data_IF_163945101101
#
_entry.id   IF_163945101101
#
_cell.length_a   1.000
_cell.length_b   1.000
_cell.length_c   1.000
_cell.angle_alpha   90.00
_cell.angle_beta   90.00
_cell.angle_gamma   90.00
#
_symmetry.space_group_name_H-M   'P 1'
#
loop_
_entity.id
_entity.type
_entity.pdbx_description
1 polymer ?
#
# COMPACT_ATOMS: atom_id res chain seq x y z
N UNK A 1 -45.87 -37.89 40.04
CA UNK A 1 -47.58 -38.37 39.05
C UNK A 1 -47.18 -37.67 37.71
N UNK A 2 -47.28 -37.84 36.52
CA UNK A 2 -47.07 -37.14 35.08
C UNK A 2 -46.00 -36.00 34.60
N UNK A 3 -45.11 -36.49 33.88
CA UNK A 3 -44.32 -36.59 32.90
C UNK A 3 -45.10 -35.80 32.10
N UNK A 4 -43.93 -34.49 31.44
CA UNK A 4 -44.37 -33.97 29.79
C UNK A 4 -42.59 -33.74 29.91
N UNK A 5 -42.45 -33.88 28.67
CA UNK A 5 -41.27 -33.77 27.46
C UNK A 5 -41.64 -32.51 26.62
N UNK A 6 -40.73 -31.60 26.46
CA UNK A 6 -40.63 -30.68 25.56
C UNK A 6 -39.38 -31.12 24.58
N UNK A 7 -39.99 -31.75 23.65
CA UNK A 7 -39.06 -31.78 22.13
C UNK A 7 -38.83 -30.15 21.88
N UNK A 8 -37.74 -29.55 21.58
CA UNK A 8 -37.27 -28.57 20.98
C UNK A 8 -36.73 -29.08 19.20
N UNK A 9 -37.49 -28.29 18.57
CA UNK A 9 -36.88 -28.31 16.73
C UNK A 9 -35.88 -27.66 16.96
N UNK A 10 -34.64 -27.68 16.26
CA UNK A 10 -33.86 -27.22 15.63
C UNK A 10 -33.57 -27.46 14.18
N UNK A 11 -34.25 -26.32 13.54
CA UNK A 11 -34.16 -26.04 12.17
C UNK A 11 -32.76 -25.91 11.99
N UNK A 12 -32.12 -26.96 10.99
CA UNK A 12 -30.84 -26.66 10.31
C UNK A 12 -30.72 -25.76 9.21
N UNK A 13 -30.42 -23.88 9.55
CA UNK A 13 -29.89 -23.18 8.44
C UNK A 13 -28.10 -24.08 8.10
N UNK A 14 -28.41 -24.94 6.71
CA UNK A 14 -27.04 -25.11 6.10
C UNK A 14 -26.46 -23.68 5.47
N UNK A 15 -25.84 -22.84 5.35
CA UNK A 15 -25.03 -22.27 4.68
C UNK A 15 -23.72 -22.99 4.46
N UNK A 16 -23.23 -23.07 3.53
CA UNK A 16 -22.00 -23.96 2.49
C UNK A 16 -21.58 -23.01 2.47
N UNK A 17 -20.44 -22.99 3.93
CA UNK A 17 -18.62 -22.57 3.60
C UNK A 17 -18.49 -23.44 3.47
N UNK A 18 -16.85 -23.30 2.50
CA UNK A 18 -16.37 -24.41 1.85
C UNK A 18 -15.33 -23.61 2.59
N UNK A 19 -15.16 -24.68 3.39
CA UNK A 19 -14.12 -24.52 4.52
C UNK A 19 -13.50 -26.05 4.14
N UNK A 20 -12.25 -26.35 3.09
CA UNK A 20 -11.57 -27.13 3.28
C UNK A 20 -10.84 -27.64 4.89
N UNK A 21 -11.77 -28.86 4.90
CA UNK A 21 -11.16 -29.65 6.35
C UNK A 21 -10.26 -29.85 5.52
N UNK A 22 -9.21 -30.20 6.20
CA UNK A 22 -8.25 -31.15 5.87
C UNK A 22 -7.90 -32.22 7.03
N UNK A 23 -8.36 -33.10 6.11
CA UNK A 23 -8.50 -34.69 6.89
C UNK A 23 -7.31 -35.27 7.04
N UNK A 24 -6.53 -34.69 8.43
CA UNK A 24 -5.36 -36.10 8.42
C UNK A 24 -5.77 -37.47 8.52
N UNK A 25 -5.79 -38.02 7.28
CA UNK A 25 -5.36 -39.55 7.28
C UNK A 25 -3.66 -40.00 7.42
N UNK A 26 -3.13 -40.28 8.86
CA UNK A 26 -2.31 -40.70 8.71
C UNK A 26 -2.11 -42.09 7.84
N UNK A 27 -1.86 -41.94 6.38
CA UNK A 27 -0.84 -42.90 5.83
C UNK A 27 0.66 -42.28 5.85
N UNK A 28 1.57 -43.33 6.13
CA UNK A 28 3.64 -43.50 6.44
C UNK A 28 3.79 -43.27 5.23
N UNK A 29 3.28 -42.10 4.66
CA UNK A 29 4.23 -41.49 3.72
C UNK A 29 3.66 -39.81 3.41
N UNK A 30 5.01 -39.14 3.92
CA UNK A 30 4.74 -38.12 4.62
C UNK A 30 4.17 -37.07 3.26
N UNK A 31 3.02 -36.60 3.37
CA UNK A 31 2.57 -35.22 2.32
C UNK A 31 2.88 -34.49 3.07
N UNK A 32 3.57 -33.55 3.49
CA UNK A 32 3.78 -32.11 3.42
C UNK A 32 2.83 -31.33 2.69
N UNK A 33 1.70 -31.16 2.50
CA UNK A 33 1.23 -29.62 2.40
C UNK A 33 1.89 -28.52 2.55
N UNK A 34 2.76 -28.00 1.93
CA UNK A 34 3.89 -27.25 2.15
C UNK A 34 2.93 -25.54 1.73
N UNK A 35 3.00 -24.80 3.11
CA UNK A 35 2.77 -23.38 2.55
C UNK A 35 3.16 -22.75 1.50
N UNK A 36 4.40 -23.44 0.59
CA UNK A 36 4.55 -23.40 -0.62
C UNK A 36 3.50 -23.26 -1.64
N UNK A 37 3.23 -24.77 -1.21
CA UNK A 37 1.91 -24.83 -2.64
C UNK A 37 0.97 -23.97 -2.68
N UNK A 38 0.20 -23.26 -1.61
CA UNK A 38 -0.75 -22.32 -1.33
C UNK A 38 -0.26 -20.81 -2.14
N UNK A 39 1.15 -20.80 -2.14
CA UNK A 39 1.73 -19.61 -2.57
C UNK A 39 1.73 -19.82 -4.06
N UNK A 40 2.20 -20.34 -4.70
CA UNK A 40 2.30 -21.25 -5.93
C UNK A 40 1.08 -21.45 -6.47
N UNK A 41 0.00 -21.60 -6.08
CA UNK A 41 -1.49 -21.96 -6.69
C UNK A 41 -1.89 -20.59 -6.58
N UNK A 42 -2.02 -19.09 -5.62
CA UNK A 42 -2.75 -18.02 -5.60
C UNK A 42 -1.24 -17.38 -7.10
N UNK A 43 -0.13 -17.72 -7.06
CA UNK A 43 0.79 -16.79 -8.42
C UNK A 43 0.39 -17.32 -9.77
N UNK A 44 -0.06 -18.87 -10.21
CA UNK A 44 -0.96 -19.38 -11.25
C UNK A 44 -1.97 -19.09 -11.27
N UNK A 45 -2.77 -19.04 -10.30
CA UNK A 45 -4.34 -18.09 -10.56
C UNK A 45 -4.38 -16.55 -10.85
N UNK A 46 -3.31 -16.06 -10.28
CA UNK A 46 -3.24 -14.12 -10.52
C UNK A 46 -2.58 -14.59 -11.85
N UNK A 47 -1.45 -15.04 -12.24
CA UNK A 47 -0.75 -14.99 -13.90
C UNK A 47 -2.00 -15.36 -14.75
N UNK A 48 -3.07 -16.23 -14.70
CA UNK A 48 -4.09 -16.68 -15.06
C UNK A 48 -5.22 -15.59 -16.33
N UNK A 49 -5.21 -14.71 -14.90
CA UNK A 49 -6.39 -13.17 -14.92
C UNK A 49 -5.92 -12.63 -16.31
N UNK A 50 -7.05 -12.13 -16.52
CA UNK A 50 -6.09 -10.94 -18.11
C UNK A 50 -6.08 -10.21 -17.37
N UNK A 51 -5.01 -9.48 -18.51
CA UNK A 51 -4.59 -8.50 -18.79
C UNK A 51 -5.23 -7.32 -19.59
N UNK A 52 -6.34 -6.47 -19.03
CA UNK A 52 -7.16 -5.48 -20.14
C UNK A 52 -6.43 -4.55 -20.90
N UNK A 53 -5.53 -4.22 -20.68
CA UNK A 53 -4.83 -3.14 -21.70
C UNK A 53 -4.49 -4.04 -22.57
N UNK A 54 -4.09 -5.37 -22.53
CA UNK A 54 -4.04 -6.32 -23.83
C UNK A 54 -5.13 -6.13 -24.47
N UNK A 55 -6.20 -5.75 -24.91
CA UNK A 55 -7.26 -5.70 -25.29
C UNK A 55 -7.38 -4.46 -25.78
N UNK A 56 -6.71 -3.51 -26.04
CA UNK A 56 -6.71 -2.56 -26.83
C UNK A 56 -5.94 -2.42 -27.92
N UNK A 57 -6.36 -2.06 -28.94
CA UNK A 57 -6.00 -2.34 -30.34
C UNK A 57 -4.77 -1.78 -30.70
N UNK A 58 -3.85 -2.06 -31.31
CA UNK A 58 -2.34 -1.93 -31.15
C UNK A 58 -1.57 -0.98 -29.84
N UNK A 59 -1.97 -1.95 -28.66
CA UNK A 59 -1.48 -1.39 -27.56
C UNK A 59 0.02 -2.53 -27.50
N UNK A 60 0.89 -2.17 -26.84
CA UNK A 60 1.39 -3.13 -26.25
C UNK A 60 1.21 -4.21 -25.70
N UNK A 61 1.66 -5.31 -25.66
CA UNK A 61 1.37 -6.55 -24.78
C UNK A 61 2.07 -6.56 -23.81
N UNK A 62 1.30 -6.01 -22.47
CA UNK A 62 1.79 -5.84 -21.23
C UNK A 62 2.31 -7.26 -21.06
N UNK A 63 3.13 -7.30 -19.48
CA UNK A 63 3.78 -8.53 -18.90
C UNK A 63 2.53 -9.35 -18.39
N UNK A 64 2.79 -10.94 -18.09
CA UNK A 64 2.06 -11.51 -17.16
C UNK A 64 3.01 -11.32 -15.49
N UNK A 65 2.05 -10.81 -14.61
CA UNK A 65 2.53 -10.68 -13.53
C UNK A 65 1.85 -11.62 -12.34
N UNK A 66 2.43 -11.67 -11.68
CA UNK A 66 1.71 -12.72 -10.20
C UNK A 66 0.90 -11.79 -9.22
N UNK A 67 0.79 -10.35 -9.43
CA UNK A 67 -0.35 -9.43 -8.63
C UNK A 67 -1.39 -9.90 -9.34
N UNK A 68 -2.41 -9.37 -8.31
CA UNK A 68 -4.26 -10.16 -8.70
C UNK A 68 -4.44 -8.47 -9.10
N UNK A 69 -4.00 -7.30 -8.70
CA UNK A 69 -4.89 -6.40 -9.12
C UNK A 69 -2.84 -5.17 -9.54
N UNK A 70 -3.25 -4.56 -10.77
CA UNK A 70 -1.93 -3.70 -11.02
C UNK A 70 -2.28 -2.64 -11.94
N UNK A 71 -2.19 -1.44 -12.22
CA UNK A 71 -1.60 -0.48 -12.74
C UNK A 71 -0.82 0.37 -13.24
N UNK A 72 -0.03 0.74 -14.55
CA UNK A 72 1.12 1.34 -14.79
C UNK A 72 0.48 2.54 -15.20
N UNK A 73 0.77 3.75 -14.52
CA UNK A 73 0.33 5.44 -15.16
C UNK A 73 1.04 6.54 -15.36
N UNK A 74 1.15 7.25 -16.43
CA UNK A 74 1.75 7.90 -16.28
C UNK A 74 1.69 8.81 -15.64
N UNK A 75 2.67 9.50 -14.68
CA UNK A 75 2.18 10.30 -13.69
C UNK A 75 1.63 11.42 -13.85
N UNK A 76 1.90 12.42 -15.02
CA UNK A 76 1.73 13.30 -15.29
C UNK A 76 0.60 13.78 -15.47
N UNK A 77 0.32 13.33 -16.93
CA UNK A 77 -1.27 12.52 -17.82
C UNK A 77 -2.10 12.06 -16.95
N UNK A 78 -2.00 11.00 -16.02
CA UNK A 78 -2.42 9.99 -15.34
C UNK A 78 -3.31 9.16 -16.74
N UNK A 79 -2.25 9.02 -17.85
CA UNK A 79 -2.58 8.20 -18.88
C UNK A 79 -2.30 6.72 -18.42
N UNK A 80 -2.88 5.53 -18.10
CA UNK A 80 -3.17 4.03 -17.71
C UNK A 80 -2.74 3.24 -19.01
N UNK A 81 -0.93 2.74 -18.66
CA UNK A 81 0.01 2.00 -19.75
C UNK A 81 0.02 0.41 -19.54
N UNK A 82 -0.77 0.16 -18.62
CA UNK A 82 -0.85 -1.07 -18.00
C UNK A 82 -2.39 -1.10 -16.86
N UNK A 83 -3.21 -2.54 -17.37
CA UNK A 83 -4.22 -2.08 -16.46
C UNK A 83 -4.50 -3.83 -16.62
N UNK A 84 -4.38 -4.67 -14.94
CA UNK A 84 -5.17 -5.48 -14.47
C UNK A 84 -5.98 -5.18 -13.46
N UNK A 85 -7.24 -5.77 -13.11
CA UNK A 85 -8.45 -5.51 -12.16
C UNK A 85 -7.96 -4.13 -11.44
N UNK A 86 -7.72 -3.09 -12.27
CA UNK A 86 -7.16 -1.94 -11.46
C UNK A 86 -8.34 -1.00 -10.55
N UNK A 87 -9.96 -1.47 -10.74
CA UNK A 87 -10.72 -1.21 -10.10
C UNK A 87 -11.74 -2.18 -9.37
N UNK A 88 -10.78 -3.06 -8.43
CA UNK A 88 -11.01 -4.27 -7.83
C UNK A 88 -10.54 -4.01 -6.09
N UNK A 89 -11.58 -4.03 -5.53
CA UNK A 89 -11.65 -3.46 -3.90
C UNK A 89 -10.96 -4.35 -3.34
N UNK A 90 -9.62 -3.89 -2.39
CA UNK A 90 -8.46 -4.80 -2.48
C UNK A 90 -8.02 -4.06 -0.54
N UNK A 91 -7.57 -5.06 0.08
CA UNK A 91 -6.94 -4.72 1.48
C UNK A 91 -5.83 -3.73 1.15
N UNK A 92 -5.46 -2.85 1.26
CA UNK A 92 -3.88 -1.88 1.18
C UNK A 92 -3.02 -2.16 2.07
N UNK A 93 -3.20 -2.55 3.21
CA UNK A 93 -2.38 -2.58 4.06
C UNK A 93 -1.39 -1.04 4.11
N UNK A 94 -0.26 -1.38 4.56
CA UNK A 94 0.65 -0.39 4.84
C UNK A 94 0.48 0.61 3.91
N UNK A 95 0.49 0.59 2.59
CA UNK A 95 0.32 1.60 1.50
C UNK A 95 -0.89 2.34 1.90
N UNK A 96 -1.93 2.41 2.84
CA UNK A 96 -2.28 3.47 3.09
C UNK A 96 -1.89 4.43 4.01
N UNK A 97 -0.16 4.59 4.61
CA UNK A 97 0.21 5.42 4.43
C UNK A 97 0.69 6.58 3.98
N UNK A 98 0.91 6.29 2.71
CA UNK A 98 0.78 7.02 1.53
C UNK A 98 0.23 8.25 1.67
N UNK A 99 -1.00 8.06 1.83
CA UNK A 99 -2.40 8.84 1.80
C UNK A 99 -2.08 9.57 3.05
N UNK A 100 -2.07 8.86 4.54
CA UNK A 100 -1.90 9.79 5.90
C UNK A 100 -0.22 10.35 5.87
N UNK A 101 0.79 10.40 5.23
CA UNK A 101 1.86 11.29 5.06
C UNK A 101 1.62 12.69 4.29
N UNK A 102 0.64 12.25 3.08
CA UNK A 102 0.86 13.12 2.04
C UNK A 102 -0.40 14.47 2.63
N UNK A 103 -1.50 13.55 3.61
CA UNK A 103 -2.38 14.79 4.39
C UNK A 103 -1.76 15.45 5.04
N UNK A 104 -0.73 14.87 5.86
CA UNK A 104 -0.03 15.41 7.33
C UNK A 104 1.27 16.64 5.98
N UNK A 105 1.99 16.52 5.60
CA UNK A 105 2.66 17.25 4.73
C UNK A 105 2.05 18.18 3.46
N UNK A 106 1.03 18.36 3.20
CA UNK A 106 -0.25 19.38 3.27
C UNK A 106 -0.81 20.16 4.29
N UNK A 107 -0.96 19.84 5.37
CA UNK A 107 -1.78 20.38 6.53
C UNK A 107 -0.66 20.90 7.25
N UNK A 108 0.25 20.23 7.88
CA UNK A 108 1.56 20.66 9.15
C UNK A 108 2.98 21.29 8.47
N UNK A 109 2.98 21.92 9.31
CA UNK A 109 4.92 21.67 9.26
C UNK A 109 5.67 20.98 9.71
N UNK A 110 6.70 20.99 9.29
CA UNK A 110 7.28 19.58 9.70
C UNK A 110 8.17 19.86 11.04
N UNK A 111 8.13 21.19 11.43
CA UNK A 111 8.75 21.36 12.53
C UNK A 111 7.70 21.42 13.88
N UNK A 112 6.21 21.31 13.45
CA UNK A 112 5.07 21.34 14.64
C UNK A 112 5.49 19.46 15.54
N UNK A 113 5.02 20.12 16.68
CA UNK A 113 5.26 18.89 17.59
C UNK A 113 3.97 17.77 17.54
N UNK A 114 3.93 16.66 17.44
CA UNK A 114 3.20 15.79 17.59
C UNK A 114 3.37 14.91 18.67
N UNK A 115 2.02 15.08 19.89
CA UNK A 115 2.20 14.74 21.28
C UNK A 115 1.59 12.89 20.76
N UNK A 116 2.04 11.96 21.66
CA UNK A 116 2.15 10.73 21.52
C UNK A 116 1.00 10.28 22.68
N UNK A 117 -0.84 10.46 22.09
CA UNK A 117 -1.72 9.95 23.59
C UNK A 117 -0.83 8.31 23.91
N UNK A 118 -1.76 7.88 25.09
CA UNK A 118 -2.15 6.52 25.28
C UNK A 118 -2.66 5.92 24.17
N UNK A 119 -3.90 6.10 23.79
CA UNK A 119 -4.16 5.63 22.77
C UNK A 119 -3.85 5.28 21.41
N UNK A 120 -2.87 6.45 20.77
CA UNK A 120 -2.07 6.50 19.96
C UNK A 120 -0.99 5.21 19.68
N UNK A 121 -0.22 4.47 21.02
CA UNK A 121 0.38 4.27 21.51
C UNK A 121 0.22 2.41 21.41
N UNK A 122 -0.99 2.17 21.58
CA UNK A 122 -1.31 1.10 22.45
C UNK A 122 -2.69 1.02 21.93
N UNK A 123 -3.52 1.52 20.92
CA UNK A 123 -4.57 0.80 19.87
C UNK A 123 -3.80 -0.03 18.54
N UNK A 124 -2.35 -0.50 18.62
CA UNK A 124 -1.92 -1.14 17.38
C UNK A 124 -2.07 -2.05 18.07
N UNK A 125 -2.16 -3.49 16.65
CA UNK A 125 -2.14 -4.78 16.81
C UNK A 125 -0.73 -5.31 17.50
N UNK A 126 -0.42 -5.99 18.84
CA UNK A 126 0.39 -6.90 19.12
C UNK A 126 1.25 -7.43 17.96
N UNK A 127 2.68 -7.18 17.62
CA UNK A 127 3.92 -7.31 16.88
C UNK A 127 3.59 -6.61 15.17
N UNK A 128 2.96 -5.89 15.64
CA UNK A 128 2.98 -4.50 14.11
C UNK A 128 3.74 -4.30 14.01
N UNK A 129 4.00 -3.04 13.12
CA UNK A 129 5.68 -2.26 12.73
C UNK A 129 5.46 -1.31 14.28
N UNK A 130 6.65 -0.82 14.41
CA UNK A 130 6.45 0.45 15.65
C UNK A 130 7.75 1.26 16.08
N UNK A 131 7.94 1.90 16.27
CA UNK A 131 9.59 2.43 16.93
C UNK A 131 9.63 2.50 18.35
N UNK A 132 8.68 1.65 19.18
CA UNK A 132 8.30 1.78 20.53
C UNK A 132 8.54 3.33 21.63
N UNK A 133 7.96 4.14 20.42
CA UNK A 133 7.86 4.91 21.33
C UNK A 133 6.70 5.65 22.44
N UNK A 134 6.17 6.20 23.37
CA UNK A 134 5.98 5.90 24.92
C UNK A 134 5.44 7.06 25.29
N UNK A 135 3.74 7.21 25.89
CA UNK A 135 2.96 7.76 26.17
C UNK A 135 3.38 8.93 26.46
N UNK A 136 3.02 9.88 25.86
CA UNK A 136 3.57 11.69 26.65
C UNK A 136 4.86 12.06 26.09
N UNK A 137 5.66 10.99 25.16
CA UNK A 137 6.76 11.45 24.36
C UNK A 137 6.32 12.35 22.51
N UNK A 138 6.78 12.66 22.20
CA UNK A 138 6.89 14.10 21.32
C UNK A 138 7.74 13.80 20.31
N UNK A 139 7.16 13.77 19.16
CA UNK A 139 8.43 13.69 17.73
C UNK A 139 8.02 15.54 16.77
N UNK A 140 9.03 15.94 16.42
CA UNK A 140 8.20 16.61 15.31
C UNK A 140 8.02 16.11 14.19
N UNK A 141 6.96 16.91 13.36
CA UNK A 141 5.79 16.09 12.09
C UNK A 141 7.32 15.41 11.27
N UNK A 142 8.36 15.91 10.87
CA UNK A 142 9.26 15.42 9.97
C UNK A 142 10.45 13.95 10.66
N UNK A 143 9.72 13.67 11.68
CA UNK A 143 10.43 12.57 12.27
C UNK A 143 9.36 11.70 12.25
N UNK A 144 8.11 11.98 12.50
CA UNK A 144 6.67 11.07 12.16
C UNK A 144 7.13 10.37 11.41
N UNK A 145 6.88 11.75 9.72
CA UNK A 145 6.51 11.28 8.41
C UNK A 145 7.92 10.50 8.23
N UNK A 146 9.23 10.35 8.56
CA UNK A 146 10.39 9.43 8.43
C UNK A 146 9.45 7.94 8.95
N UNK A 147 9.69 8.05 10.49
CA UNK A 147 8.97 6.94 10.92
C UNK A 147 7.89 5.83 10.46
N UNK A 148 6.95 6.95 9.55
CA UNK A 148 5.87 5.83 8.96
C UNK A 148 6.46 5.18 7.58
N UNK A 149 7.08 6.39 7.07
CA UNK A 149 7.79 5.49 5.42
C UNK A 149 9.01 4.90 5.66
N UNK A 150 9.72 4.79 6.73
CA UNK A 150 11.12 3.89 6.77
C UNK A 150 10.28 2.50 7.19
N UNK A 151 10.10 3.16 8.67
CA UNK A 151 9.59 1.82 9.61
C UNK A 151 8.57 0.96 9.41
N UNK A 152 7.53 1.87 8.67
CA UNK A 152 5.90 1.50 9.00
C UNK A 152 5.47 1.85 9.71
N UNK A 153 5.81 2.43 10.69
CA UNK A 153 5.06 2.77 12.47
C UNK A 153 3.67 3.01 12.55
N UNK A 154 3.37 2.27 13.45
CA UNK A 154 1.93 1.98 13.70
C UNK A 154 1.20 3.09 14.42
N UNK A 155 1.81 3.16 15.63
CA UNK A 155 1.30 4.00 16.86
C UNK A 155 1.50 5.18 16.05
N UNK A 156 2.72 5.76 15.40
CA UNK A 156 3.38 7.65 14.81
C UNK A 156 2.08 7.58 13.87
N UNK A 157 1.77 6.53 12.97
CA UNK A 157 0.18 7.20 12.51
C UNK A 157 -0.87 7.74 12.98
N UNK A 158 -0.85 7.00 13.64
CA UNK A 158 -2.08 7.21 15.17
C UNK A 158 -1.98 8.37 15.73
N UNK A 159 -0.76 8.63 16.14
CA UNK A 159 -0.19 10.16 16.87
C UNK A 159 -0.80 11.29 15.41
N UNK A 160 0.06 11.31 14.33
CA UNK A 160 -0.41 12.28 13.16
C UNK A 160 -1.73 12.40 12.73
N UNK A 161 -2.59 11.18 13.00
CA UNK A 161 -3.64 11.42 12.58
C UNK A 161 -4.71 12.13 13.89
N UNK A 162 -4.53 11.54 15.28
CA UNK A 162 -5.01 12.78 16.08
C UNK A 162 -4.74 13.91 15.92
N UNK A 163 -3.30 14.03 15.69
CA UNK A 163 -2.76 15.52 15.13
C UNK A 163 -3.99 16.33 14.82
N UNK A 164 -3.62 16.15 13.48
CA UNK A 164 -4.15 16.05 12.59
C UNK A 164 -5.99 16.73 12.59
N UNK A 165 -6.71 15.75 12.86
CA UNK A 165 -7.88 15.95 13.57
C UNK A 165 -8.48 16.83 14.80
N UNK A 166 -7.31 16.71 15.72
CA UNK A 166 -7.72 17.33 16.92
C UNK A 166 -8.82 17.02 17.70
N UNK A 167 -8.28 15.48 17.57
CA UNK A 167 -9.30 14.90 18.42
C UNK A 167 -9.16 13.12 18.58
N UNK A 168 -9.63 12.29 17.76
CA UNK A 168 -9.19 11.30 17.82
C UNK A 168 -8.22 10.54 17.02
N UNK A 169 -7.55 9.83 16.42
CA UNK A 169 -7.15 9.04 15.48
C UNK A 169 -8.64 8.15 14.22
N UNK A 170 -9.44 8.25 14.78
CA UNK A 170 -10.71 7.49 14.03
C UNK A 170 -11.58 8.43 13.45
N UNK A 171 -11.39 9.99 13.85
CA UNK A 171 -11.94 10.84 12.65
C UNK A 171 -11.28 11.47 11.76
N UNK A 172 -10.05 10.98 11.62
CA UNK A 172 -8.87 11.64 10.51
C UNK A 172 -9.43 10.36 9.23
N UNK A 173 -10.50 9.38 9.68
CA UNK A 173 -11.06 8.42 8.42
C UNK A 173 -11.64 9.70 7.72
N UNK A 174 -12.59 10.19 7.61
CA UNK A 174 -13.02 11.13 7.33
C UNK A 174 -12.50 12.61 6.19
N UNK A 175 -11.60 13.08 6.78
CA UNK A 175 -10.82 13.45 6.46
C UNK A 175 -9.96 12.92 5.35
N UNK A 176 -9.40 11.51 5.90
CA UNK A 176 -9.09 10.80 4.59
C UNK A 176 -9.61 10.48 3.15
N UNK A 177 -10.93 10.30 3.47
CA UNK A 177 -11.99 9.98 2.36
C UNK A 177 -12.15 10.90 1.38
N UNK A 178 -11.83 12.36 2.63
CA UNK A 178 -12.76 13.85 1.54
C UNK A 178 -11.62 13.64 0.59
N UNK A 179 -9.84 13.56 1.35
CA UNK A 179 -8.89 14.09 0.54
C UNK A 179 -8.67 12.99 -0.71
N UNK A 180 -9.09 11.93 -0.09
CA UNK A 180 -8.78 10.72 -1.51
C UNK A 180 -10.24 10.70 -2.92
N UNK A 181 -11.04 11.19 -2.50
CA UNK A 181 -11.95 11.68 -3.27
C UNK A 181 -11.73 13.09 -4.05
N UNK A 182 -11.10 14.21 -3.67
CA UNK A 182 -10.50 15.50 -4.20
C UNK A 182 -9.27 14.78 -5.18
N UNK A 183 -8.65 14.03 -4.80
CA UNK A 183 -7.64 13.35 -5.97
C UNK A 183 -8.32 12.20 -7.07
N UNK A 184 -9.77 12.16 -6.91
CA UNK A 184 -10.66 11.43 -7.78
C UNK A 184 -10.27 9.92 -7.50
N UNK A 185 -10.58 9.22 -6.58
CA UNK A 185 -10.90 8.11 -6.38
C UNK A 185 -12.19 7.65 -6.37
N UNK A 186 -12.29 6.36 -6.76
CA UNK A 186 -13.78 6.22 -6.40
C UNK A 186 -13.87 4.43 -6.02
N UNK A 187 -13.32 3.80 -5.67
CA UNK A 187 -13.04 2.44 -5.54
C UNK A 187 -12.67 2.50 -4.09
N UNK A 188 -12.42 3.70 -2.91
CA UNK A 188 -11.47 3.79 -1.66
C UNK A 188 -12.89 4.09 -0.57
N UNK A 189 -12.39 3.53 0.70
CA UNK A 189 -12.79 3.80 1.71
C UNK A 189 -11.42 3.68 3.05
N UNK A 190 -11.42 4.47 3.45
CA UNK A 190 -10.54 4.55 4.69
C UNK A 190 -11.00 4.81 5.80
N UNK A 191 -10.33 3.82 6.86
CA UNK A 191 -11.14 4.09 8.39
C UNK A 191 -10.09 3.94 9.23
N UNK A 192 -8.72 3.96 9.12
CA UNK A 192 -7.56 3.64 9.77
C UNK A 192 -6.46 4.35 9.05
N UNK A 193 -5.68 5.45 9.48
CA UNK A 193 -4.23 5.78 9.07
C UNK A 193 -3.13 4.84 8.42
N UNK A 194 -2.95 3.28 9.12
CA UNK A 194 -1.94 2.87 8.92
C UNK A 194 -2.32 1.63 8.04
N UNK A 195 -3.34 1.20 7.74
CA UNK A 195 -3.90 0.22 6.73
C UNK A 195 -3.78 -1.03 7.44
N UNK A 196 -4.30 -1.25 8.74
CA UNK A 196 -4.64 -2.61 9.53
C UNK A 196 -5.78 -2.95 8.96
N UNK A 197 -6.23 -4.44 8.80
CA UNK A 197 -7.51 -4.96 8.97
C UNK A 197 -8.08 -4.47 9.17
N UNK A 198 -9.44 -3.89 8.39
CA UNK A 198 -10.84 -3.63 8.70
C UNK A 198 -11.69 -3.81 7.47
N UNK A 199 -12.63 -4.29 7.44
CA UNK A 199 -13.85 -5.30 6.26
C UNK A 199 -13.99 -3.33 5.26
N UNK A 200 -14.21 -2.48 6.26
CA UNK A 200 -14.33 -1.09 5.70
C UNK A 200 -13.61 -0.31 5.05
N UNK A 201 -12.01 -0.93 5.43
CA UNK A 201 -10.72 -0.47 4.95
C UNK A 201 -10.30 -0.90 3.29
N UNK A 202 -10.72 -0.67 2.47
CA UNK A 202 -10.55 -0.73 1.11
C UNK A 202 -9.88 -0.28 0.23
N UNK A 203 -9.47 -0.02 -0.84
CA UNK A 203 -9.03 0.77 -1.88
C UNK A 203 -8.81 -0.36 -3.14
N UNK A 204 -8.50 0.62 -4.47
CA UNK A 204 -7.84 -0.22 -5.71
C UNK A 204 -6.84 0.03 -6.14
N UNK A 205 -6.08 -0.67 -7.10
CA UNK A 205 -4.90 -0.18 -7.57
C UNK A 205 -4.92 1.07 -8.58
N UNK A 206 -6.48 1.67 -8.84
CA UNK A 206 -6.10 3.03 -9.87
C UNK A 206 -5.97 3.69 -8.64
N UNK A 207 -6.87 3.81 -7.32
CA UNK A 207 -7.28 4.77 -6.37
C UNK A 207 -5.57 5.08 -5.88
N UNK A 208 -5.09 3.69 -5.53
CA UNK A 208 -3.48 3.82 -5.17
C UNK A 208 -2.76 4.32 -6.11
N UNK A 209 -2.61 4.55 -7.60
CA UNK A 209 -2.03 5.42 -8.18
C UNK A 209 -2.57 6.93 -8.39
N UNK A 210 -3.77 7.14 -7.96
CA UNK A 210 -4.30 8.65 -8.11
C UNK A 210 -3.60 9.44 -6.86
N UNK A 211 -3.53 8.40 -5.65
CA UNK A 211 -2.95 9.10 -4.35
C UNK A 211 -1.37 8.96 -4.23
N UNK A 212 -0.82 8.29 -5.42
CA UNK A 212 0.41 8.05 -5.90
C UNK A 212 1.19 9.51 -6.65
N UNK A 213 0.76 9.69 -7.35
CA UNK A 213 0.22 10.77 -8.38
C UNK A 213 0.74 12.24 -6.98
N UNK A 214 -0.19 12.18 -6.07
CA UNK A 214 -0.12 13.62 -5.19
C UNK A 214 1.39 13.54 -4.88
N UNK A 215 1.50 12.34 -4.05
CA UNK A 215 2.23 11.48 -2.80
C UNK A 215 3.76 12.04 -3.47
N UNK A 216 3.89 11.32 -4.93
CA UNK A 216 5.26 11.51 -5.41
C UNK A 216 5.58 13.15 -6.16
N UNK A 217 4.79 13.58 -6.32
CA UNK A 217 4.91 14.99 -6.95
C UNK A 217 5.27 15.84 -5.89
N UNK A 218 5.61 15.18 -4.23
CA UNK A 218 6.21 15.66 -2.92
C UNK A 218 7.83 15.10 -3.49
N UNK A 219 8.98 16.03 -3.57
CA UNK A 219 10.16 15.77 -3.12
C UNK A 219 10.65 15.38 -2.14
N UNK A 220 10.19 16.32 -1.01
CA UNK A 220 10.24 15.64 0.25
C UNK A 220 9.65 14.42 0.71
N UNK A 221 8.50 14.32 0.50
CA UNK A 221 8.33 13.07 0.75
C UNK A 221 8.90 11.51 0.15
N UNK A 222 9.55 11.61 -1.11
CA UNK A 222 10.23 10.87 -2.40
C UNK A 222 11.22 10.71 -1.72
N UNK A 223 12.08 11.59 -0.73
CA UNK A 223 13.38 11.69 -0.26
C UNK A 223 13.14 10.55 1.11
N UNK A 224 12.03 11.33 2.26
CA UNK A 224 11.98 9.90 3.02
C UNK A 224 12.08 9.04 2.64
N UNK A 225 10.87 8.08 1.67
CA UNK A 225 11.11 6.91 0.90
C UNK A 225 12.14 6.35 0.78
N UNK A 226 13.08 7.05 0.31
CA UNK A 226 14.74 6.55 -0.19
C UNK A 226 15.70 6.57 0.60
N UNK A 227 15.45 7.26 2.40
CA UNK A 227 16.34 7.20 3.21
C UNK A 227 16.60 5.65 3.45
N UNK A 228 17.75 5.07 3.80
CA UNK A 228 18.26 3.78 3.98
C UNK A 228 18.26 4.14 5.35
N UNK A 229 18.28 4.68 6.71
CA UNK A 229 17.68 4.48 8.11
C UNK A 229 17.38 5.80 8.53
N UNK A 230 16.58 5.84 9.20
CA UNK A 230 15.86 6.77 10.48
C UNK A 230 16.68 6.44 11.66
N UNK A 231 17.35 7.62 11.97
CA UNK A 231 17.67 7.92 13.65
C UNK A 231 17.37 9.09 14.44
N UNK A 232 16.93 8.89 15.34
CA UNK A 232 16.17 9.34 16.30
C UNK A 232 16.77 9.81 17.38
N UNK A 233 17.35 11.25 17.37
CA UNK A 233 18.34 11.48 18.56
C UNK A 233 17.64 11.53 19.81
N UNK A 234 18.46 11.16 20.90
CA UNK A 234 17.46 11.82 22.28
C UNK A 234 17.39 13.29 22.51
N UNK A 235 16.26 13.44 23.08
CA UNK A 235 16.10 15.06 23.79
C UNK A 235 15.30 15.08 24.70
N UNK A 236 14.79 16.05 25.03
CA UNK A 236 14.16 16.41 26.44
C UNK A 236 12.79 15.83 26.51
N UNK A 237 12.13 15.38 25.04
CA UNK A 237 10.49 15.28 24.79
C UNK A 237 10.86 13.65 24.38
N UNK A 238 11.93 13.36 23.90
CA UNK A 238 11.73 11.48 23.41
C UNK A 238 13.28 11.54 24.21
N UNK A 239 13.32 10.15 25.98
CA UNK A 239 14.56 10.03 26.02
C UNK A 239 15.64 9.19 25.05
N UNK A 240 14.91 8.13 24.24
CA UNK A 240 15.76 6.88 23.10
C UNK A 240 16.37 7.38 21.64
N UNK A 241 17.57 6.81 22.12
CA UNK A 241 18.43 6.30 20.93
C UNK A 241 17.51 5.81 19.51
N UNK A 242 16.36 5.88 19.04
CA UNK A 242 15.85 5.67 17.82
C UNK A 242 16.36 5.53 16.63
N UNK A 243 16.89 3.88 15.70
CA UNK A 243 17.55 3.50 15.27
C UNK A 243 16.28 2.43 14.33
N UNK A 244 16.24 2.97 13.05
CA UNK A 244 15.49 1.69 12.24
C UNK A 244 16.06 1.68 10.64
N UNK A 245 16.57 1.01 10.36
CA UNK A 245 16.96 0.50 9.16
C UNK A 245 15.70 0.31 7.61
N UNK A 246 15.78 0.71 6.71
CA UNK A 246 14.69 0.95 5.77
C UNK A 246 15.00 -0.19 4.96
N UNK A 247 13.73 -1.61 5.11
CA UNK A 247 14.14 -2.72 4.54
C UNK A 247 13.50 -2.97 3.43
N UNK A 248 13.35 -1.64 2.27
CA UNK A 248 12.86 -1.63 1.18
C UNK A 248 14.24 -1.98 0.02
N UNK A 249 13.67 -3.40 -0.53
CA UNK A 249 14.56 -4.02 -1.14
C UNK A 249 14.70 -3.23 -2.98
N UNK A 250 13.69 -2.10 -3.28
CA UNK A 250 13.89 -1.38 -4.62
C UNK A 250 14.61 -0.43 -4.30
N UNK A 251 15.32 0.44 -3.03
CA UNK A 251 16.05 1.29 -2.88
C UNK A 251 17.52 0.75 -3.26
N UNK A 252 18.47 2.15 -3.65
CA UNK A 252 20.08 1.63 -3.49
C UNK A 252 20.73 0.76 -2.58
N UNK A 253 21.15 -0.08 -3.01
CA UNK A 253 21.73 -1.37 -2.09
C UNK A 253 20.67 -2.31 -1.99
N UNK A 254 19.65 -2.48 -1.91
CA UNK A 254 18.38 -3.62 -1.68
C UNK A 254 18.89 -4.74 -3.38
N UNK A 255 17.85 -5.91 -2.57
CA UNK A 255 18.58 -6.89 -3.71
C UNK A 255 17.88 -6.56 -5.34
N UNK A 256 16.45 -5.90 -4.97
CA UNK A 256 15.89 -5.10 -6.54
C UNK A 256 16.05 -4.58 -6.87
N UNK A 257 17.22 -3.42 -6.04
CA UNK A 257 17.10 -1.97 -6.66
C UNK A 257 17.05 -1.95 -7.81
N UNK A 258 16.36 -0.35 -7.78
CA UNK A 258 15.91 -0.09 -9.46
C UNK A 258 16.63 1.32 -9.82
N UNK A 259 17.47 1.58 -11.00
CA UNK A 259 17.76 2.60 -10.64
C UNK A 259 17.57 3.68 -11.60
N UNK A 260 16.09 3.80 -11.38
CA UNK A 260 14.91 5.21 -11.57
C UNK A 260 14.31 5.57 -10.77
N UNK A 261 14.56 4.39 -9.74
CA UNK A 261 13.27 5.03 -8.64
C UNK A 261 12.88 5.93 -7.75
N UNK A 262 12.14 6.87 -7.88
CA UNK A 262 11.98 7.98 -7.29
C UNK A 262 11.80 7.62 -5.75
N UNK A 263 10.88 6.72 -5.51
CA UNK A 263 10.17 6.66 -4.19
C UNK A 263 9.24 5.49 -4.12
N UNK A 264 9.24 4.75 -2.82
CA UNK A 264 8.18 4.03 -2.53
C UNK A 264 7.33 3.49 -1.59
N UNK A 265 6.59 2.85 -1.38
CA UNK A 265 5.72 2.12 -0.14
C UNK A 265 5.65 0.34 -0.32
N UNK A 266 5.66 -0.37 0.92
CA UNK A 266 5.12 -1.48 0.80
C UNK A 266 4.68 -1.72 1.87
N UNK A 267 3.13 -2.70 2.21
CA UNK A 267 2.17 -3.26 2.30
C UNK A 267 2.64 -4.60 2.33
N UNK A 268 1.81 -4.88 4.10
CA UNK A 268 1.70 -6.60 4.03
C UNK A 268 0.73 -7.05 5.13
N UNK A 269 -0.08 -7.57 4.95
CA UNK A 269 -1.22 -8.34 5.71
C UNK A 269 -1.78 -9.44 5.83
N UNK A 270 -1.75 -10.46 6.45
CA UNK A 270 -2.09 -11.98 5.65
C UNK A 270 -3.66 -11.69 4.84
N UNK A 271 -4.33 -11.17 4.71
CA UNK A 271 -5.60 -10.30 4.11
C UNK A 271 -5.14 -9.64 2.78
N UNK A 272 -4.59 -8.77 2.77
CA UNK A 272 -3.83 -8.23 1.49
C UNK A 272 -2.71 -8.84 1.34
N UNK A 273 -1.61 -9.66 1.92
CA UNK A 273 -0.97 -9.97 0.90
C UNK A 273 -0.06 -9.36 1.09
N UNK A 274 1.10 -9.13 0.03
CA UNK A 274 2.14 -7.85 -0.39
C UNK A 274 1.45 -7.11 -1.76
N UNK A 275 1.86 -5.79 -1.06
CA UNK A 275 0.96 -4.20 -2.00
C UNK A 275 2.59 -3.30 -2.06
N UNK A 276 2.61 -2.91 -3.34
CA UNK A 276 3.34 -1.83 -3.39
C UNK A 276 2.96 -0.86 -4.45
N UNK A 277 3.28 0.10 -4.07
CA UNK A 277 3.22 1.64 -4.61
C UNK A 277 4.03 2.36 -4.98
N UNK A 278 4.69 2.61 -6.00
CA UNK A 278 6.11 2.71 -6.30
C UNK A 278 5.94 3.80 -7.59
N UNK A 279 7.23 4.79 -7.79
CA UNK A 279 7.45 6.08 -9.07
C UNK A 279 8.56 5.30 -9.31
N UNK A 280 9.02 5.36 -10.55
CA UNK A 280 10.45 5.78 -11.41
C UNK A 280 9.98 6.83 -11.97
N UNK A 281 11.43 7.14 -12.69
CA UNK A 281 11.50 8.59 -13.33
C UNK A 281 12.96 7.81 -14.15
N UNK A 282 12.46 8.02 -16.05
CA UNK A 282 13.49 7.98 -16.59
C UNK A 282 13.21 8.29 -17.94
N UNK A 283 14.05 9.67 -18.64
CA UNK A 283 14.08 10.11 -19.96
C UNK A 283 12.91 11.35 -19.47
N UNK A 284 12.95 11.84 -18.32
CA UNK A 284 11.71 13.17 -18.14
C UNK A 284 10.15 12.11 -18.06
N UNK A 285 10.52 11.28 -18.41
CA UNK A 285 8.58 10.01 -17.81
C UNK A 285 8.74 9.61 -16.92
N UNK A 286 7.76 9.90 -15.99
CA UNK A 286 7.58 9.32 -14.42
C UNK A 286 6.48 8.37 -14.27
N UNK A 287 6.72 7.64 -13.90
CA UNK A 287 5.63 6.43 -14.05
C UNK A 287 5.38 6.18 -12.65
N UNK A 288 3.72 5.73 -12.24
CA UNK A 288 3.32 5.29 -11.19
C UNK A 288 2.80 3.63 -11.47
N UNK A 289 3.64 2.92 -10.50
CA UNK A 289 3.33 1.38 -10.61
C UNK A 289 3.06 1.13 -8.76
N UNK A 290 1.59 0.31 -9.33
CA UNK A 290 0.99 -0.21 -8.46
C UNK A 290 0.70 -1.59 -8.35
N UNK A 291 0.91 -2.21 -7.06
CA UNK A 291 0.71 -3.86 -7.51
C UNK A 291 0.13 -4.31 -6.31
N UNK A 292 -0.67 -4.83 -6.38
CA UNK A 292 -1.56 -5.32 -5.08
C UNK A 292 -1.82 -7.05 -4.99
N UNK A 293 -2.28 -7.33 -3.82
CA UNK A 293 -2.11 -8.99 -3.62
C UNK A 293 -1.35 -9.97 -4.17
N UNK A 294 -0.13 -9.35 -3.67
CA UNK A 294 1.05 -10.31 -4.74
C UNK A 294 1.83 -11.35 -3.60
N UNK A 295 2.45 -12.07 -3.94
CA UNK A 295 3.18 -13.05 -2.90
C UNK A 295 4.94 -12.65 -3.20
N UNK A 296 5.76 -12.38 -1.66
CA UNK A 296 6.98 -11.82 -1.88
C UNK A 296 8.16 -13.08 -2.02
N UNK A 297 8.68 -12.85 -2.85
CA UNK A 297 9.32 -11.77 -3.51
C UNK A 297 9.02 -11.01 -4.55
N UNK A 298 7.62 -11.65 -5.51
CA UNK A 298 7.38 -11.36 -6.65
C UNK A 298 6.77 -10.04 -6.93
N UNK A 299 6.21 -9.08 -5.76
CA UNK A 299 5.88 -7.56 -5.86
C UNK A 299 6.83 -7.00 -6.51
N UNK A 300 8.28 -7.00 -6.34
CA UNK A 300 9.53 -6.37 -6.82
C UNK A 300 9.74 -6.77 -8.05
N UNK A 301 9.72 -8.27 -8.42
CA UNK A 301 9.88 -8.65 -9.67
C UNK A 301 8.78 -7.99 -11.01
N UNK A 302 7.44 -7.96 -10.24
CA UNK A 302 6.40 -7.62 -11.19
C UNK A 302 6.66 -5.83 -11.02
N UNK A 303 6.92 -4.99 -10.05
CA UNK A 303 6.86 -4.03 -10.26
C UNK A 303 7.85 -3.44 -11.55
N UNK A 304 9.69 -4.31 -11.40
CA UNK A 304 10.43 -4.02 -12.06
C UNK A 304 9.75 -4.16 -13.58
N UNK A 305 9.16 -5.68 -14.17
CA UNK A 305 8.85 -6.08 -15.00
C UNK A 305 7.75 -4.79 -15.81
N UNK A 306 6.93 -4.07 -14.91
CA UNK A 306 6.24 -3.02 -15.25
C UNK A 306 6.77 -1.77 -15.72
N UNK A 307 7.85 -1.64 -14.41
CA UNK A 307 8.72 -0.19 -15.58
C UNK A 307 9.08 -0.34 -16.60
N UNK A 308 10.00 -1.64 -16.70
CA UNK A 308 10.59 -1.66 -17.96
C UNK A 308 10.18 -1.67 -19.13
N UNK A 309 8.65 -2.42 -19.19
CA UNK A 309 7.60 -2.38 -19.77
C UNK A 309 7.41 -1.07 -20.21
N UNK A 310 6.83 -0.33 -19.62
CA UNK A 310 6.31 1.63 -19.65
C UNK A 310 7.59 2.05 -20.34
N UNK A 311 8.50 1.76 -19.55
CA UNK A 311 10.05 2.92 -20.28
C UNK A 311 10.90 2.18 -21.91
N UNK A 312 10.23 0.93 -22.20
CA UNK A 312 10.51 0.50 -23.41
C UNK A 312 9.46 0.67 -24.91
N UNK A 313 8.45 0.82 -24.37
CA UNK A 313 7.03 1.00 -25.53
C UNK A 313 6.64 2.33 -25.69
N UNK A 314 6.84 2.85 -24.36
CA UNK A 314 6.27 4.33 -24.40
C UNK A 314 6.67 5.80 -24.18
N UNK A 315 6.75 6.50 -24.72
CA UNK A 315 7.58 8.19 -24.60
C UNK A 315 6.59 9.20 -24.92
N UNK A 316 6.83 10.45 -24.20
CA UNK A 316 6.30 11.24 -24.20
C UNK A 316 6.56 11.95 -26.02
N UNK A 317 5.07 12.43 -26.07
CA UNK A 317 5.39 13.22 -27.18
C UNK A 317 5.01 14.91 -27.07
N UNK A 318 5.77 15.92 -27.31
CA UNK A 318 5.31 16.77 -27.30
C UNK A 318 4.63 17.79 -27.86
N UNK A 319 3.13 17.46 -28.16
CA UNK A 319 2.48 17.97 -29.59
C UNK A 319 2.27 19.60 -30.08
N UNK A 320 2.83 20.68 -29.21
CA UNK A 320 2.87 21.70 -29.02
C UNK A 320 4.05 22.32 -29.97
N UNK A 321 5.07 21.37 -30.30
CA UNK A 321 6.26 21.64 -31.10
C UNK A 321 5.72 21.49 -32.63
N UNK A 322 4.80 20.93 -33.07
CA UNK A 322 4.23 20.35 -34.22
C UNK A 322 3.44 21.27 -35.29
N UNK A 323 3.12 22.49 -34.90
CA UNK A 323 2.52 23.45 -35.06
C UNK A 323 3.27 24.32 -36.13
N UNK A 324 3.69 23.62 -37.13
CA UNK A 324 4.24 24.48 -38.29
C UNK A 324 3.64 25.38 -38.19
N UNK A 325 3.41 26.94 -38.71
CA UNK A 325 3.05 27.94 -39.03
C UNK A 325 2.66 27.47 -40.18
N UNK A 326 1.10 27.76 -40.57
CA UNK A 326 0.05 28.13 -41.72
C UNK A 326 0.33 29.25 -41.91
N UNK A 327 1.39 30.11 -42.63
CA UNK A 327 1.15 30.98 -42.72
C UNK A 327 0.12 30.83 -44.23
N UNK A 328 -0.94 31.89 -43.12
CA UNK A 328 -1.96 32.44 -44.70
C UNK A 328 -1.74 33.55 -45.37
#
# INVERSE_FOLDING_TARGET
>A
MRFFKHLSYRTLFTKAVMGISVICLFASDGLTVSATTIKEENIAYNQSLAVQSNAVANWPTGPVISAESAILMDADTGAILYAKNIHQKEYPASTTKILTTLIASERCSMDEIVDFSYDAVHDIDPGSNHIAIEPGEQLTMEECLNAILIRSANEVSFAVAEHISGTTWQDFGDIMNERAKELGCVDSHFVNPNGLPNEEHYTSAYDLAMIGRAFFANEALCKMTMTHMLHILPSERQPDDIMEVNKMELIPGGKYAYPYLVGCKTGYTDVARSTLVSCAEKDGMKLICVVMKDENPNYYEDTIALFDYGFSNFQRVNISQTETKYNI
#
